data_IF_291315431068
#
_entry.id   IF_291315431068
#
_cell.length_a   1.000
_cell.length_b   1.000
_cell.length_c   1.000
_cell.angle_alpha   90.00
_cell.angle_beta   90.00
_cell.angle_gamma   90.00
#
_symmetry.space_group_name_H-M   'P 1'
#
loop_
_entity.id
_entity.type
_entity.pdbx_description
1 polymer ?
#
# COMPACT_ATOMS: atom_id res chain seq x y z
N UNK A 1 6.98 -0.20 -8.43
CA UNK A 1 6.07 0.90 -7.03
C UNK A 1 6.83 0.57 -5.78
N UNK A 2 7.06 1.46 -4.76
CA UNK A 2 7.92 0.79 -3.54
C UNK A 2 6.88 1.66 -2.43
N UNK A 3 7.09 1.23 -1.32
CA UNK A 3 6.38 1.51 0.06
C UNK A 3 6.44 3.31 0.36
N UNK A 4 6.76 3.57 -0.18
CA UNK A 4 7.44 5.49 0.08
C UNK A 4 6.27 6.21 -0.56
N UNK A 5 6.46 5.45 -2.32
CA UNK A 5 5.37 5.97 -3.40
C UNK A 5 4.40 6.24 -2.90
N UNK A 6 4.06 4.67 -2.60
CA UNK A 6 2.40 4.48 -2.43
C UNK A 6 1.47 5.09 -0.81
N UNK A 7 2.61 6.07 -0.01
CA UNK A 7 2.56 6.26 1.59
C UNK A 7 2.40 7.77 0.99
N UNK A 8 3.36 8.10 -0.07
CA UNK A 8 3.24 9.51 -0.40
C UNK A 8 1.65 9.97 -1.57
N UNK A 9 1.57 8.96 -2.32
CA UNK A 9 0.38 8.45 -3.03
C UNK A 9 -1.07 8.70 -1.71
N UNK A 10 -0.77 8.15 -0.80
CA UNK A 10 -1.79 8.26 0.44
C UNK A 10 -2.20 9.19 0.82
N UNK A 11 -1.43 10.08 1.08
CA UNK A 11 -1.54 11.22 1.91
C UNK A 11 -1.84 12.61 0.68
N UNK A 12 -1.11 12.42 0.02
CA UNK A 12 -1.83 13.31 -1.33
C UNK A 12 -3.29 13.31 -1.91
N UNK A 13 -3.61 11.86 -1.30
CA UNK A 13 -4.80 11.67 -1.99
C UNK A 13 -6.07 11.80 -0.84
N UNK A 14 -5.06 12.51 0.80
CA UNK A 14 -6.30 12.75 1.67
C UNK A 14 -6.50 11.13 2.65
N UNK A 15 -5.88 9.27 2.27
CA UNK A 15 -6.77 8.89 2.88
C UNK A 15 -6.27 8.51 4.01
N UNK A 16 -6.82 8.01 5.19
CA UNK A 16 -6.64 7.67 6.12
C UNK A 16 -5.79 6.03 6.54
N UNK A 17 -5.96 4.99 5.62
CA UNK A 17 -5.17 4.06 5.76
C UNK A 17 -4.46 3.93 4.54
N UNK A 18 -3.57 3.48 4.14
CA UNK A 18 -2.97 2.40 3.43
C UNK A 18 -3.10 1.34 3.28
N UNK A 19 -3.96 -0.06 2.83
CA UNK A 19 -3.92 -1.21 2.55
C UNK A 19 -3.01 -1.59 1.95
N UNK A 20 -2.64 -2.64 1.87
CA UNK A 20 -1.37 -4.03 1.57
C UNK A 20 -1.20 -5.44 1.41
N UNK A 21 -2.52 -6.04 0.38
CA UNK A 21 -2.97 -7.27 0.53
C UNK A 21 -2.04 -8.08 -0.93
N UNK A 22 -1.70 -9.41 -0.18
CA UNK A 22 -0.89 -9.97 -1.67
C UNK A 22 -2.14 -10.75 -2.31
N UNK A 23 -2.07 -10.75 -3.74
CA UNK A 23 -2.84 -10.98 -4.75
C UNK A 23 -4.03 -10.16 -4.81
N UNK A 24 -4.44 -8.70 -4.37
CA UNK A 24 -4.76 -7.38 -4.87
C UNK A 24 -3.83 -6.59 -5.24
N UNK A 25 -4.63 -5.14 -5.57
CA UNK A 25 -3.49 -4.16 -5.56
C UNK A 25 -3.99 -3.56 -4.51
N UNK A 26 -3.14 -2.43 -4.18
CA UNK A 26 -2.92 -1.80 -2.84
C UNK A 26 -4.50 -0.90 -2.42
N UNK A 27 -4.64 -1.02 -2.04
CA UNK A 27 -6.09 0.18 -1.55
C UNK A 27 -5.87 1.40 -0.51
N UNK A 28 -6.49 2.46 -0.85
CA UNK A 28 -6.22 3.36 0.12
C UNK A 28 -8.30 3.41 0.66
N UNK A 29 -7.48 4.01 1.61
CA UNK A 29 -9.74 4.18 2.54
C UNK A 29 -9.64 5.78 2.74
N UNK A 30 -10.54 6.76 1.74
CA UNK A 30 -10.81 8.21 1.53
C UNK A 30 -12.17 7.90 2.03
N UNK A 31 -12.30 8.92 3.05
CA UNK A 31 -13.83 9.59 3.36
C UNK A 31 -14.45 8.12 3.99
N UNK A 32 -13.77 7.21 4.46
CA UNK A 32 -14.79 6.07 4.68
C UNK A 32 -14.55 4.52 3.57
N UNK A 33 -14.63 4.97 2.86
CA UNK A 33 -14.49 4.51 1.42
C UNK A 33 -13.16 3.42 1.13
N UNK A 34 -12.55 2.00 0.93
CA UNK A 34 -11.89 1.62 0.37
C UNK A 34 -11.20 1.45 -1.36
N UNK A 35 -10.70 2.36 -1.83
CA UNK A 35 -10.66 2.61 -2.65
C UNK A 35 -9.14 1.99 -3.90
N UNK A 36 -9.39 0.76 -4.61
CA UNK A 36 -8.25 0.04 -5.13
C UNK A 36 -7.34 1.41 -6.16
N UNK A 37 -5.68 1.24 -5.73
CA UNK A 37 -4.76 2.13 -6.86
C UNK A 37 -5.37 1.12 -8.18
N UNK A 38 -5.34 2.10 -9.57
CA UNK A 38 -4.92 1.07 -10.43
C UNK A 38 -3.85 1.04 -10.84
N UNK A 39 -3.34 -0.11 -10.45
CA UNK A 39 -2.15 -0.74 -10.24
C UNK A 39 -2.59 -2.43 -10.82
N UNK A 40 -1.50 -3.17 -10.94
CA UNK A 40 -1.57 -4.82 -10.87
C UNK A 40 -1.84 -5.38 -9.48
N UNK A 41 -2.09 -6.22 -9.46
CA UNK A 41 -2.28 -6.62 -7.74
C UNK A 41 -0.87 -7.24 -7.72
N UNK A 42 -0.74 -7.34 -6.45
CA UNK A 42 0.43 -7.39 -5.40
C UNK A 42 0.65 -8.87 -4.95
N UNK A 43 1.94 -9.40 -5.58
CA UNK A 43 2.63 -10.63 -5.11
C UNK A 43 2.34 -10.98 -4.11
N UNK A 44 2.55 -11.73 -3.39
CA UNK A 44 2.71 -12.42 -1.85
C UNK A 44 4.09 -11.13 -0.93
N UNK A 45 5.49 -12.27 -2.12
CA UNK A 45 6.48 -11.09 -2.16
C UNK A 45 6.85 -10.10 -2.22
N UNK A 46 6.38 -9.36 -3.25
CA UNK A 46 6.39 -7.44 -3.30
C UNK A 46 5.75 -7.04 -1.88
N UNK A 47 4.53 -7.92 -1.62
CA UNK A 47 4.23 -6.99 0.25
C UNK A 47 5.12 -7.66 1.18
N UNK A 48 5.54 -8.37 1.31
CA UNK A 48 6.75 -8.91 2.31
C UNK A 48 7.78 -8.16 2.07
N UNK A 49 8.56 -8.39 0.81
CA UNK A 49 9.59 -7.39 0.25
C UNK A 49 9.30 -5.62 1.19
N UNK A 50 8.01 -4.91 0.36
CA UNK A 50 7.93 -3.57 0.75
C UNK A 50 7.39 -3.65 2.71
N UNK A 51 7.59 -4.68 3.06
CA UNK A 51 6.84 -3.98 4.70
C UNK A 51 8.35 -4.34 5.61
N UNK A 52 9.37 -5.41 4.77
CA UNK A 52 10.58 -5.80 5.49
C UNK A 52 11.83 -4.23 5.29
N UNK A 53 11.12 -4.05 3.94
CA UNK A 53 12.06 -2.63 3.77
C UNK A 53 12.07 -1.61 5.15
N UNK A 54 10.64 -1.50 5.47
CA UNK A 54 10.74 -0.64 6.64
C UNK A 54 10.61 -1.11 8.14
N UNK A 55 11.14 -2.39 8.55
CA UNK A 55 11.01 -2.49 9.32
C UNK A 55 12.44 -2.67 9.80
N UNK A 56 12.40 -2.54 11.14
CA UNK A 56 14.17 -2.68 11.61
C UNK A 56 14.28 -4.23 11.93
N UNK A 57 15.35 -4.87 12.32
CA UNK A 57 16.07 -6.37 12.48
C UNK A 57 15.64 -6.63 13.71
N UNK A 58 14.84 -5.73 14.70
CA UNK A 58 14.89 -6.10 16.42
C UNK A 58 13.88 -6.21 16.87
#
# INVERSE_FOLDING_TARGET
MDITQLLAFSVKNKASDLHLSAGLPPMIRVHGDVRRINVDPLEHKQVHDMVYDIMNDS
#
